data_IF_496996590565
#
_entry.id   IF_496996590565
#
_cell.length_a   1.000
_cell.length_b   1.000
_cell.length_c   1.000
_cell.angle_alpha   90.00
_cell.angle_beta   90.00
_cell.angle_gamma   90.00
#
_symmetry.space_group_name_H-M   'P 1'
#
loop_
_entity.id
_entity.type
_entity.pdbx_description
1 polymer ?
#
# COMPACT_ATOMS: atom_id res chain seq x y z
N UNK A 1 40.73 47.69 -23.55
CA UNK A 1 39.78 47.71 -22.97
C UNK A 1 39.14 46.63 -21.83
N UNK A 2 40.01 46.81 -20.72
CA UNK A 2 40.04 46.33 -19.34
C UNK A 2 39.70 45.11 -18.75
N UNK A 3 40.63 44.16 -18.58
CA UNK A 3 40.31 42.60 -17.71
C UNK A 3 39.64 43.40 -16.45
N UNK A 4 38.94 42.48 -15.81
CA UNK A 4 39.12 42.01 -14.58
C UNK A 4 37.46 40.89 -13.76
N UNK A 5 38.19 40.16 -13.10
CA UNK A 5 38.04 39.62 -11.67
C UNK A 5 36.69 39.17 -11.45
N UNK A 6 36.44 37.56 -10.73
CA UNK A 6 36.93 36.78 -9.70
C UNK A 6 36.43 37.62 -8.25
N UNK A 7 35.58 36.30 -7.55
CA UNK A 7 35.15 36.04 -5.77
C UNK A 7 33.86 36.35 -5.92
N UNK A 8 33.09 36.09 -5.40
CA UNK A 8 32.93 34.69 -4.08
C UNK A 8 32.17 35.55 -3.09
N UNK A 9 31.08 35.02 -2.24
CA UNK A 9 31.03 34.68 -1.30
C UNK A 9 30.24 36.05 -0.46
N UNK A 10 28.98 35.65 0.50
CA UNK A 10 29.00 36.80 1.98
C UNK A 10 27.22 36.59 2.24
N UNK A 11 26.58 36.04 2.55
CA UNK A 11 25.56 35.46 3.85
C UNK A 11 25.30 37.27 3.93
N UNK A 12 23.70 37.61 4.02
CA UNK A 12 23.30 38.12 5.13
C UNK A 12 21.63 36.75 4.72
N UNK A 13 21.15 36.66 5.70
CA UNK A 13 20.10 36.84 6.67
C UNK A 13 19.26 37.96 6.78
N UNK A 14 18.53 38.56 6.54
CA UNK A 14 17.17 38.78 7.59
C UNK A 14 15.95 38.86 6.82
N UNK A 15 14.84 38.51 6.72
CA UNK A 15 13.59 38.95 7.49
C UNK A 15 12.33 39.77 6.22
N UNK A 16 11.84 38.37 5.12
CA UNK A 16 10.69 39.52 4.99
C UNK A 16 9.45 38.72 4.72
N UNK A 17 8.66 38.95 5.97
CA UNK A 17 7.30 38.96 6.03
C UNK A 17 6.88 37.49 5.64
N UNK A 18 6.30 36.54 6.37
CA UNK A 18 5.44 35.48 6.26
C UNK A 18 4.32 35.72 5.15
N UNK A 19 4.50 35.36 4.26
CA UNK A 19 2.92 34.78 3.28
C UNK A 19 1.60 34.68 4.37
N UNK A 20 0.65 35.49 4.35
CA UNK A 20 -0.19 34.59 5.26
C UNK A 20 -0.29 33.27 4.47
N UNK A 21 -0.77 32.62 5.26
CA UNK A 21 -1.32 31.22 4.44
C UNK A 21 -2.94 32.01 4.11
N UNK A 22 -2.62 31.83 2.54
CA UNK A 22 -4.09 32.62 2.11
C UNK A 22 -4.87 30.69 2.30
N UNK A 23 -5.78 30.95 3.71
CA UNK A 23 -6.80 29.76 3.59
C UNK A 23 -7.19 29.41 2.18
N UNK A 24 -6.67 28.24 1.44
CA UNK A 24 -7.11 27.76 0.57
C UNK A 24 -8.80 27.33 1.13
N UNK A 25 -9.82 28.44 -0.11
CA UNK A 25 -11.06 27.72 -0.04
C UNK A 25 -10.93 26.35 -0.02
N UNK A 26 -11.87 25.70 0.94
CA UNK A 26 -12.01 24.22 0.96
C UNK A 26 -12.74 23.79 -0.54
N UNK A 27 -11.56 22.44 -1.11
CA UNK A 27 -11.77 22.17 -2.48
C UNK A 27 -13.28 22.02 -2.48
N UNK A 28 -14.83 22.00 -2.93
CA UNK A 28 -15.79 21.79 -3.28
C UNK A 28 -15.25 20.65 -4.11
N UNK A 29 -16.08 19.56 -3.64
CA UNK A 29 -15.46 18.55 -4.67
C UNK A 29 -17.30 17.72 -4.22
N UNK A 30 -17.32 17.00 -5.34
CA UNK A 30 -18.70 16.12 -5.25
C UNK A 30 -18.26 14.84 -4.53
N UNK A 31 -19.67 14.33 -3.75
CA UNK A 31 -19.15 13.24 -2.94
C UNK A 31 -18.69 11.76 -3.23
N UNK A 32 -17.97 11.27 -2.57
CA UNK A 32 -17.78 10.09 -3.16
C UNK A 32 -18.20 8.64 -3.27
N UNK A 33 -19.28 9.29 -5.10
CA UNK A 33 -20.10 8.39 -5.65
C UNK A 33 -19.22 7.45 -6.49
N UNK A 34 -17.80 7.34 -6.24
CA UNK A 34 -17.49 5.83 -6.54
C UNK A 34 -16.71 5.62 -5.52
N UNK A 35 -15.49 4.21 -5.68
CA UNK A 35 -14.34 4.08 -4.75
C UNK A 35 -13.60 3.39 -5.91
N UNK A 36 -12.40 3.55 -6.22
CA UNK A 36 -11.63 2.24 -7.24
C UNK A 36 -10.31 2.49 -6.15
N UNK A 37 -9.89 0.62 -6.93
CA UNK A 37 -8.67 0.13 -5.96
C UNK A 37 -7.86 -0.63 -6.86
N UNK A 38 -6.75 -0.88 -7.26
CA UNK A 38 -6.29 -2.25 -8.12
C UNK A 38 -5.69 -2.98 -6.85
N UNK A 39 -5.54 -4.35 -6.89
CA UNK A 39 -4.52 -5.67 -6.69
C UNK A 39 -3.94 -5.60 -7.72
N UNK A 40 -2.57 -6.94 -7.39
CA UNK A 40 -2.38 -7.87 -8.04
C UNK A 40 -2.60 -8.92 -7.66
N UNK A 41 -3.54 -9.59 -7.80
CA UNK A 41 -3.99 -10.81 -7.87
C UNK A 41 -3.30 -12.37 -8.23
N UNK A 42 -2.32 -12.66 -9.19
CA UNK A 42 -1.54 -13.33 -9.33
C UNK A 42 -0.18 -13.18 -9.74
N UNK A 43 0.87 -13.48 -9.76
CA UNK A 43 1.87 -13.38 -10.29
C UNK A 43 2.83 -14.83 -10.38
N UNK A 44 3.02 -15.03 -11.82
CA UNK A 44 4.02 -16.16 -12.17
C UNK A 44 5.44 -15.74 -12.50
N UNK A 45 6.31 -15.98 -12.08
CA UNK A 45 7.86 -15.39 -12.28
C UNK A 45 8.68 -16.35 -13.38
N UNK A 46 7.79 -17.53 -13.47
CA UNK A 46 8.46 -18.54 -15.05
C UNK A 46 8.06 -17.96 -15.79
N UNK A 47 6.63 -17.70 -16.30
CA UNK A 47 5.88 -17.14 -17.18
C UNK A 47 6.07 -15.83 -17.60
N UNK A 48 6.19 -14.91 -16.88
CA UNK A 48 6.50 -13.59 -16.53
C UNK A 48 4.59 -13.25 -16.36
N UNK A 49 3.65 -14.08 -16.47
CA UNK A 49 2.57 -13.45 -16.31
C UNK A 49 2.02 -12.80 -15.24
N UNK A 50 1.76 -11.40 -15.24
CA UNK A 50 1.13 -10.92 -14.03
C UNK A 50 -0.42 -10.31 -14.10
N UNK A 51 -1.20 -10.67 -13.28
CA UNK A 51 -2.56 -10.39 -13.14
C UNK A 51 -2.78 -9.36 -12.20
N UNK A 52 -3.68 -7.92 -12.89
CA UNK A 52 -4.29 -6.87 -11.74
C UNK A 52 -5.74 -6.86 -11.68
N UNK A 53 -6.53 -6.97 -11.02
CA UNK A 53 -8.01 -6.57 -10.88
C UNK A 53 -8.01 -5.56 -10.16
N UNK A 54 -8.55 -3.92 -10.99
CA UNK A 54 -9.42 -3.11 -10.68
C UNK A 54 -10.44 -3.48 -10.24
N UNK A 55 -10.88 -2.48 -9.23
CA UNK A 55 -12.41 -2.72 -8.39
C UNK A 55 -12.75 -1.55 -8.84
N UNK A 56 -14.14 -1.33 -9.10
CA UNK A 56 -15.06 -0.17 -9.24
C UNK A 56 -15.69 0.19 -8.43
N UNK A 57 -16.63 0.37 -6.87
CA UNK A 57 -17.65 0.81 -6.39
C UNK A 57 -18.80 2.05 -6.69
N UNK A 58 -19.80 1.92 -6.79
CA UNK A 58 -20.75 2.79 -6.76
C UNK A 58 -21.53 3.09 -5.39
N UNK A 59 -21.17 3.58 -4.43
CA UNK A 59 -21.47 3.45 -2.81
C UNK A 59 -23.21 4.39 -3.08
N UNK A 60 -23.36 5.43 -4.12
CA UNK A 60 -24.45 6.47 -3.49
C UNK A 60 -25.77 5.85 -4.34
N UNK A 61 -24.60 6.20 -5.74
CA UNK A 61 -26.01 5.70 -7.21
C UNK A 61 -25.30 5.11 -8.03
N UNK A 62 -25.81 4.60 -8.89
CA UNK A 62 -25.42 3.93 -10.47
C UNK A 62 -24.19 4.82 -11.08
N UNK A 63 -23.42 4.08 -11.73
CA UNK A 63 -22.16 4.49 -12.58
C UNK A 63 -22.52 3.80 -14.03
N UNK A 64 -22.87 5.25 -15.08
CA UNK A 64 -23.41 4.57 -16.12
C UNK A 64 -21.45 4.72 -17.13
N UNK A 65 -21.37 4.37 -18.53
CA UNK A 65 -20.41 4.14 -19.16
C UNK A 65 -19.11 4.08 -18.94
N UNK A 66 -19.06 3.04 -18.09
CA UNK A 66 -17.40 2.91 -17.23
C UNK A 66 -16.85 2.38 -18.09
N UNK A 67 -15.35 2.57 -18.58
CA UNK A 67 -14.24 2.20 -18.68
C UNK A 67 -13.35 2.12 -18.08
N UNK A 68 -12.18 1.38 -18.50
CA UNK A 68 -10.95 1.13 -17.39
C UNK A 68 -9.99 0.78 -18.45
N UNK A 69 -8.80 1.48 -18.47
CA UNK A 69 -7.69 0.71 -18.82
C UNK A 69 -6.95 0.82 -17.73
N UNK A 70 -5.12 -0.12 -17.74
CA UNK A 70 -4.05 -0.24 -17.34
C UNK A 70 -3.31 0.02 -18.13
N UNK A 71 -2.63 1.23 -18.03
CA UNK A 71 -1.45 2.06 -18.57
C UNK A 71 -0.55 1.40 -18.13
N UNK A 72 0.42 -0.23 -18.78
CA UNK A 72 1.87 -0.43 -17.91
C UNK A 72 3.03 0.27 -18.59
N UNK A 73 3.84 0.40 -17.48
CA UNK A 73 4.81 1.39 -17.48
C UNK A 73 5.63 0.48 -19.30
N UNK A 74 7.44 1.19 -19.46
CA UNK A 74 8.07 0.55 -20.06
C UNK A 74 8.47 -1.14 -19.45
N UNK A 75 8.56 -2.07 -20.95
CA UNK A 75 9.37 -3.14 -20.22
C UNK A 75 8.12 -4.22 -20.26
N UNK A 76 6.53 -4.01 -19.99
CA UNK A 76 5.55 -4.91 -19.76
C UNK A 76 5.31 -4.97 -21.48
N UNK A 77 4.75 -6.02 -21.56
CA UNK A 77 3.77 -6.80 -23.10
C UNK A 77 2.71 -7.60 -22.65
N UNK A 78 2.14 -8.07 -23.51
CA UNK A 78 1.30 -8.99 -23.96
C UNK A 78 -0.50 -8.28 -23.16
N UNK A 79 -0.56 -7.05 -23.30
CA UNK A 79 -1.66 -6.13 -22.13
C UNK A 79 -2.99 -7.03 -23.08
N UNK A 80 -3.84 -6.67 -21.82
CA UNK A 80 -5.38 -6.70 -21.89
C UNK A 80 -5.93 -5.22 -22.14
N UNK A 81 -6.81 -5.66 -23.44
CA UNK A 81 -7.38 -4.26 -23.25
C UNK A 81 -7.96 -3.44 -22.57
N UNK A 82 -8.62 -2.14 -22.99
CA UNK A 82 -10.00 -1.46 -22.06
C UNK A 82 -10.79 -2.44 -22.15
N UNK A 83 -11.54 -2.31 -20.64
CA UNK A 83 -12.67 -3.12 -20.75
C UNK A 83 -13.89 -2.03 -20.20
N UNK A 84 -15.13 -2.09 -20.64
CA UNK A 84 -16.38 -1.17 -20.53
C UNK A 84 -17.44 -1.70 -19.76
N UNK A 85 -18.29 -1.25 -19.11
CA UNK A 85 -19.80 -1.58 -18.40
C UNK A 85 -20.64 -0.55 -18.73
N UNK A 86 -20.95 -1.00 -19.29
CA UNK A 86 -22.65 0.21 -19.97
C UNK A 86 -23.41 0.46 -18.33
N UNK A 87 -23.35 -0.15 -17.00
CA UNK A 87 -24.20 0.08 -16.24
C UNK A 87 -23.56 -0.58 -15.10
N UNK A 88 -22.74 0.11 -13.80
CA UNK A 88 -22.82 -0.43 -12.73
C UNK A 88 -24.03 0.24 -11.68
N UNK A 89 -24.93 -1.08 -11.09
CA UNK A 89 -25.65 -0.34 -10.36
C UNK A 89 -25.04 -0.22 -8.86
N UNK A 90 -26.50 1.10 -8.19
CA UNK A 90 -25.68 1.63 -6.72
C UNK A 90 -25.74 0.30 -6.46
N UNK A 91 -24.73 0.55 -4.93
CA UNK A 91 -24.52 -0.51 -3.84
C UNK A 91 -23.63 -1.62 -4.47
N UNK A 92 -23.05 -1.77 -5.63
CA UNK A 92 -22.23 -3.17 -6.24
C UNK A 92 -21.19 -2.73 -6.54
N UNK A 93 -20.10 -3.58 -6.99
CA UNK A 93 -18.90 -3.54 -7.18
C UNK A 93 -18.74 -4.45 -8.53
N UNK A 94 -17.56 -3.87 -9.41
CA UNK A 94 -17.41 -4.19 -10.87
C UNK A 94 -16.11 -4.87 -10.67
N UNK A 95 -15.27 -5.63 -10.88
CA UNK A 95 -14.26 -6.15 -11.41
C UNK A 95 -13.95 -6.11 -12.54
N UNK A 96 -12.40 -6.18 -12.83
CA UNK A 96 -11.96 -5.66 -14.25
C UNK A 96 -10.70 -6.01 -14.12
N UNK A 97 -10.26 -7.74 -14.87
CA UNK A 97 -8.73 -8.41 -14.76
C UNK A 97 -8.03 -7.69 -15.84
N UNK A 98 -6.56 -7.40 -15.30
CA UNK A 98 -5.84 -7.12 -16.69
C UNK A 98 -4.36 -7.60 -16.55
N UNK A 99 -4.41 -8.67 -17.92
CA UNK A 99 -3.45 -9.58 -17.52
C UNK A 99 -2.18 -8.44 -18.44
N UNK A 100 -1.00 -8.37 -18.15
CA UNK A 100 0.43 -8.43 -18.41
C UNK A 100 1.43 -9.00 -18.59
N UNK A 101 2.38 -9.58 -19.42
CA UNK A 101 4.09 -9.79 -19.06
C UNK A 101 4.78 -8.39 -18.91
N UNK A 102 5.39 -8.85 -17.31
CA UNK A 102 5.71 -8.14 -16.92
C UNK A 102 7.62 -8.63 -16.60
N UNK A 103 8.60 -7.44 -16.55
CA UNK A 103 9.93 -7.78 -16.14
C UNK A 103 10.35 -8.72 -14.83
N UNK A 104 11.11 -9.85 -14.81
CA UNK A 104 11.54 -10.05 -13.54
C UNK A 104 11.57 -9.47 -12.36
N UNK A 105 11.91 -8.22 -12.38
CA UNK A 105 11.87 -7.27 -11.35
C UNK A 105 11.56 -5.71 -11.69
N UNK A 106 10.61 -5.64 -10.70
CA UNK A 106 9.85 -4.04 -11.33
C UNK A 106 9.50 -2.97 -9.79
N UNK A 107 10.23 -1.96 -9.98
CA UNK A 107 9.22 -1.34 -9.16
C UNK A 107 9.34 0.14 -9.08
N UNK A 108 7.92 0.61 -9.24
CA UNK A 108 7.71 1.72 -9.97
C UNK A 108 6.02 1.57 -9.82
N UNK A 109 5.11 2.46 -11.38
CA UNK A 109 4.02 2.69 -10.73
C UNK A 109 3.44 2.27 -11.87
N UNK A 110 2.13 2.00 -12.15
CA UNK A 110 1.33 2.25 -13.04
C UNK A 110 -0.49 3.04 -13.09
N UNK A 111 -0.76 3.32 -13.85
CA UNK A 111 -1.44 4.04 -14.07
C UNK A 111 -2.97 3.32 -14.39
N UNK A 112 -3.97 3.05 -13.94
CA UNK A 112 -5.21 2.86 -13.69
C UNK A 112 -6.20 4.13 -14.95
N UNK A 113 -6.17 4.23 -15.90
CA UNK A 113 -7.47 4.99 -16.68
C UNK A 113 -8.35 4.82 -16.57
N UNK A 114 -9.46 5.34 -15.99
CA UNK A 114 -10.79 5.19 -15.42
C UNK A 114 -11.74 6.13 -15.58
N UNK A 115 -12.92 6.13 -16.48
CA UNK A 115 -13.96 7.15 -16.47
C UNK A 115 -14.94 6.75 -16.47
N UNK A 116 -16.28 6.99 -15.88
CA UNK A 116 -17.71 6.90 -14.94
C UNK A 116 -18.60 7.81 -15.27
N UNK A 117 -20.16 8.03 -16.00
CA UNK A 117 -20.81 8.89 -15.31
C UNK A 117 -21.50 8.56 -14.37
N UNK A 118 -21.51 9.59 -13.14
CA UNK A 118 -22.65 9.60 -11.75
C UNK A 118 -24.41 9.52 -12.35
N UNK A 119 -24.64 8.96 -11.69
CA UNK A 119 -26.21 8.80 -11.88
C UNK A 119 -26.93 10.62 -10.95
N UNK A 120 -27.05 11.43 -12.16
CA UNK A 120 -27.54 12.71 -11.71
C UNK A 120 -28.46 12.71 -10.44
N UNK A 121 -29.32 12.17 -10.45
CA UNK A 121 -30.44 12.41 -9.62
C UNK A 121 -30.15 11.69 -8.10
N UNK A 122 -29.42 10.55 -8.18
CA UNK A 122 -28.99 9.89 -7.09
C UNK A 122 -27.90 11.19 -6.17
N UNK A 123 -27.16 11.61 -6.83
CA UNK A 123 -26.07 12.68 -6.34
C UNK A 123 -26.38 14.21 -6.27
N UNK A 124 -27.62 14.69 -6.90
CA UNK A 124 -28.49 15.76 -6.43
C UNK A 124 -29.14 15.34 -5.12
N UNK A 125 -29.91 14.28 -5.15
CA UNK A 125 -30.50 14.21 -3.37
C UNK A 125 -29.44 14.00 -2.64
N UNK A 126 -28.30 13.10 -2.90
CA UNK A 126 -27.10 12.92 -1.70
C UNK A 126 -26.58 14.63 -1.15
N UNK A 127 -26.56 15.39 -2.39
CA UNK A 127 -26.06 17.01 -2.30
C UNK A 127 -27.37 17.67 -1.47
N UNK A 128 -28.18 17.28 -1.95
CA UNK A 128 -29.59 18.25 -1.24
C UNK A 128 -29.94 17.96 0.48
N UNK A 129 -29.40 16.42 1.09
CA UNK A 129 -29.68 16.08 2.32
C UNK A 129 -29.16 17.36 3.63
N UNK A 130 -30.22 17.42 4.28
CA UNK A 130 -29.57 18.46 5.52
C UNK A 130 -28.48 18.32 6.36
N UNK A 131 -27.68 19.15 6.53
CA UNK A 131 -26.72 19.62 6.86
C UNK A 131 -25.03 18.79 5.98
N UNK A 132 -25.24 17.96 4.85
CA UNK A 132 -24.46 17.49 4.27
C UNK A 132 -23.40 18.41 3.53
N UNK A 133 -23.57 19.88 3.09
CA UNK A 133 -22.98 21.02 2.45
C UNK A 133 -23.49 22.33 3.04
N UNK A 134 -22.34 22.85 3.16
CA UNK A 134 -22.97 24.50 3.37
C UNK A 134 -23.64 25.08 2.08
N UNK A 135 -24.42 25.94 2.27
CA UNK A 135 -25.56 26.62 1.10
C UNK A 135 -24.95 27.17 -0.47
N UNK A 136 -23.41 27.62 0.11
CA UNK A 136 -22.69 28.04 -0.96
C UNK A 136 -22.11 26.43 -1.86
N UNK A 137 -21.76 25.65 -1.18
CA UNK A 137 -20.83 24.95 -1.51
C UNK A 137 -22.04 23.72 -2.39
N UNK A 138 -23.18 23.37 -1.62
CA UNK A 138 -24.28 23.41 -2.26
C UNK A 138 -25.05 23.82 -3.60
N UNK A 139 -24.80 24.81 -3.62
CA UNK A 139 -24.99 25.97 -4.88
C UNK A 139 -24.16 25.50 -6.55
N UNK A 140 -22.96 25.85 -5.78
CA UNK A 140 -21.71 25.04 -6.96
C UNK A 140 -22.04 23.97 -7.33
N UNK A 141 -22.04 22.41 -6.39
CA UNK A 141 -22.17 21.37 -6.41
C UNK A 141 -23.18 21.26 -7.38
N UNK A 142 -24.29 21.78 -7.53
CA UNK A 142 -25.85 21.66 -8.28
C UNK A 142 -25.60 21.83 -9.73
N UNK A 143 -24.91 23.63 -9.69
CA UNK A 143 -24.50 23.67 -10.89
C UNK A 143 -23.64 23.14 -11.57
N UNK A 144 -22.70 22.24 -11.45
CA UNK A 144 -21.61 21.53 -11.31
C UNK A 144 -22.53 19.98 -12.24
N UNK A 145 -23.47 20.10 -11.60
CA UNK A 145 -23.98 18.52 -11.68
C UNK A 145 -24.94 18.56 -13.36
N UNK A 146 -25.80 19.62 -13.01
CA UNK A 146 -26.52 20.33 -14.09
C UNK A 146 -26.04 20.19 -15.45
N UNK A 147 -24.63 20.58 -15.43
CA UNK A 147 -23.54 20.70 -16.29
C UNK A 147 -22.83 19.54 -16.86
N UNK A 148 -22.79 18.53 -16.47
CA UNK A 148 -22.08 17.24 -17.17
C UNK A 148 -22.28 16.40 -17.76
N UNK A 149 -21.87 16.95 -19.19
CA UNK A 149 -22.58 16.05 -20.23
C UNK A 149 -21.60 14.64 -20.74
N UNK A 150 -20.35 14.73 -20.11
CA UNK A 150 -18.86 13.43 -20.11
C UNK A 150 -18.95 12.81 -18.75
N UNK A 151 -18.77 11.54 -18.87
CA UNK A 151 -17.90 10.86 -18.03
C UNK A 151 -16.90 11.45 -17.56
N UNK A 152 -16.96 10.85 -15.96
CA UNK A 152 -16.02 11.79 -15.34
C UNK A 152 -14.53 11.41 -14.92
N UNK A 153 -13.30 11.54 -14.80
CA UNK A 153 -12.41 10.91 -14.56
C UNK A 153 -11.99 10.16 -13.29
N UNK A 154 -12.16 8.67 -13.10
CA UNK A 154 -12.02 7.98 -11.61
C UNK A 154 -11.22 7.37 -11.58
N UNK A 155 -9.90 7.99 -12.51
CA UNK A 155 -8.48 6.56 -12.75
C UNK A 155 -7.69 7.30 -11.24
N UNK A 156 -6.35 6.13 -11.46
CA UNK A 156 -5.20 6.78 -10.34
C UNK A 156 -4.07 6.07 -10.70
N UNK A 157 -3.44 6.76 -9.98
CA UNK A 157 -1.78 5.91 -10.42
C UNK A 157 -1.84 4.66 -8.93
N UNK A 158 -0.85 3.60 -9.07
CA UNK A 158 -0.50 2.51 -8.62
C UNK A 158 0.91 2.41 -8.44
N UNK A 159 1.08 2.32 -6.83
CA UNK A 159 2.39 1.70 -7.00
C UNK A 159 2.59 0.20 -7.19
N UNK A 160 3.81 -0.33 -7.93
CA UNK A 160 4.16 -1.85 -8.40
C UNK A 160 5.16 -2.26 -7.91
N UNK A 161 5.16 -2.99 -7.02
CA UNK A 161 6.56 -4.18 -6.90
C UNK A 161 6.50 -5.18 -7.46
N UNK A 162 7.57 -5.65 -7.93
CA UNK A 162 7.63 -7.13 -8.54
C UNK A 162 9.05 -7.75 -8.04
N UNK A 163 9.40 -9.20 -7.80
CA UNK A 163 9.95 -9.92 -6.95
C UNK A 163 9.85 -11.17 -7.38
N UNK A 164 10.80 -11.94 -7.63
CA UNK A 164 10.49 -13.23 -8.31
C UNK A 164 9.88 -13.88 -7.05
N UNK A 165 9.60 -13.81 -5.48
CA UNK A 165 8.65 -14.36 -5.06
C UNK A 165 7.06 -13.54 -4.44
N UNK A 166 6.88 -12.57 -4.98
CA UNK A 166 6.18 -11.33 -4.57
C UNK A 166 5.47 -10.40 -5.50
N UNK A 167 4.50 -9.96 -6.11
CA UNK A 167 4.25 -8.94 -6.33
C UNK A 167 3.10 -8.08 -6.15
N UNK A 168 3.19 -7.27 -5.49
CA UNK A 168 2.77 -6.01 -4.51
C UNK A 168 2.21 -4.66 -5.26
N UNK A 169 0.59 -4.14 -4.98
CA UNK A 169 0.37 -2.89 -5.22
C UNK A 169 1.10 -1.92 -4.38
N UNK A 170 2.02 -2.04 -4.19
CA UNK A 170 2.59 -0.74 -2.90
C UNK A 170 3.96 -1.12 -3.11
N UNK A 171 4.69 0.17 -2.53
CA UNK A 171 6.57 0.43 -2.70
C UNK A 171 7.11 -0.92 -2.22
N UNK A 172 8.43 -1.18 -3.48
CA UNK A 172 9.13 -2.01 -2.57
C UNK A 172 9.63 -1.57 -1.18
N UNK A 173 10.09 -0.51 -1.08
CA UNK A 173 10.46 0.26 0.27
C UNK A 173 9.65 -0.13 1.43
N UNK A 174 8.16 -0.44 1.43
CA UNK A 174 7.43 -0.54 2.12
C UNK A 174 6.85 -2.01 2.56
N UNK A 175 7.58 -2.83 1.57
CA UNK A 175 7.50 -4.44 1.97
C UNK A 175 8.73 -4.99 2.53
N UNK A 176 8.06 -5.85 3.71
CA UNK A 176 8.53 -6.85 4.91
C UNK A 176 9.49 -7.70 3.95
N UNK A 177 10.33 -8.05 4.23
CA UNK A 177 11.64 -8.72 3.70
C UNK A 177 12.01 -10.32 4.43
N UNK A 178 11.86 -11.00 3.60
CA UNK A 178 12.38 -12.82 4.27
C UNK A 178 13.85 -12.79 4.99
N UNK A 179 14.03 -12.19 5.79
CA UNK A 179 15.29 -12.07 6.87
C UNK A 179 15.71 -13.26 8.29
N UNK A 180 14.64 -13.36 8.65
CA UNK A 180 14.81 -13.99 10.09
C UNK A 180 14.33 -15.73 9.97
N UNK A 181 15.44 -16.66 9.40
CA UNK A 181 15.42 -17.94 9.30
C UNK A 181 15.11 -18.79 10.44
N UNK A 182 14.00 -19.64 10.41
CA UNK A 182 13.19 -20.46 11.43
C UNK A 182 12.55 -21.72 10.93
N UNK A 183 13.37 -22.94 11.19
CA UNK A 183 13.15 -23.92 10.33
C UNK A 183 13.11 -24.63 9.25
N UNK A 184 13.97 -23.83 8.18
CA UNK A 184 14.05 -24.24 6.85
C UNK A 184 12.97 -22.89 5.91
N UNK A 185 12.14 -21.92 6.47
CA UNK A 185 11.61 -20.56 6.45
C UNK A 185 12.64 -19.83 6.77
N UNK A 186 11.59 -18.87 6.80
CA UNK A 186 12.37 -17.61 7.30
C UNK A 186 10.93 -16.32 7.85
N UNK A 187 10.66 -15.47 8.89
CA UNK A 187 10.23 -14.47 9.12
C UNK A 187 10.45 -13.17 8.33
N UNK A 188 9.18 -12.54 7.63
CA UNK A 188 8.98 -11.73 7.06
C UNK A 188 8.69 -10.31 8.11
N UNK A 189 10.22 -9.87 8.43
CA UNK A 189 10.22 -8.26 9.05
C UNK A 189 10.86 -7.65 8.47
N UNK A 190 9.88 -6.11 8.62
CA UNK A 190 10.35 -4.41 7.90
C UNK A 190 11.80 -4.37 8.18
N UNK A 191 12.85 -4.50 7.44
CA UNK A 191 14.07 -3.70 7.79
C UNK A 191 14.36 -3.18 6.45
N UNK A 192 14.12 -2.73 5.53
CA UNK A 192 14.16 -2.40 4.11
C UNK A 192 15.56 -1.40 4.19
N UNK A 193 16.36 -1.33 2.91
CA UNK A 193 17.40 -0.67 2.62
C UNK A 193 16.76 1.01 2.04
N UNK A 194 16.47 1.66 3.22
CA UNK A 194 16.10 3.36 2.97
C UNK A 194 16.44 3.87 3.96
N UNK A 195 16.70 5.13 3.96
CA UNK A 195 16.59 6.56 4.59
C UNK A 195 15.55 7.44 5.12
N UNK A 196 15.48 7.81 6.24
CA UNK A 196 14.62 8.84 6.59
C UNK A 196 15.40 10.48 6.86
N UNK A 197 14.72 11.19 6.13
CA UNK A 197 15.06 12.40 6.08
C UNK A 197 15.00 13.00 7.46
N UNK A 198 14.09 12.64 8.24
CA UNK A 198 14.04 13.16 9.98
C UNK A 198 15.30 12.37 10.82
N UNK A 199 16.45 13.15 11.00
CA UNK A 199 17.51 12.64 11.55
C UNK A 199 17.11 11.65 13.03
N UNK A 200 16.18 12.32 13.78
CA UNK A 200 16.46 11.12 14.91
C UNK A 200 15.66 9.95 14.97
N UNK A 201 14.51 9.91 13.77
CA UNK A 201 14.28 8.48 13.25
C UNK A 201 15.23 7.98 12.47
N UNK A 202 15.86 8.62 11.48
CA UNK A 202 16.75 7.80 10.94
C UNK A 202 17.89 7.18 11.83
N UNK A 203 17.85 7.60 12.80
CA UNK A 203 19.41 7.09 13.82
C UNK A 203 18.52 5.73 14.37
N UNK A 204 17.19 5.75 14.75
CA UNK A 204 16.72 4.99 15.65
C UNK A 204 16.34 3.71 14.33
N UNK A 205 16.01 3.82 13.68
CA UNK A 205 15.78 3.01 12.52
C UNK A 205 17.02 2.11 11.81
N UNK A 206 18.20 3.24 11.90
CA UNK A 206 19.73 2.10 11.69
C UNK A 206 19.73 1.49 12.64
N UNK A 207 19.55 1.50 14.36
CA UNK A 207 19.91 0.70 15.30
C UNK A 207 19.20 -0.37 14.89
N UNK A 208 17.71 -0.14 14.45
CA UNK A 208 16.64 -1.44 14.54
C UNK A 208 16.96 -2.42 13.31
N UNK A 209 17.36 -1.37 12.00
CA UNK A 209 17.61 -2.76 11.19
C UNK A 209 19.20 -3.18 11.35
N UNK A 210 20.18 -2.47 11.82
CA UNK A 210 21.17 -3.26 12.26
C UNK A 210 21.02 -4.57 13.10
N UNK A 211 20.07 -4.57 14.19
CA UNK A 211 19.61 -5.27 15.21
C UNK A 211 18.71 -6.45 14.09
N UNK A 212 18.11 -6.29 13.77
CA UNK A 212 17.03 -7.21 12.86
C UNK A 212 18.16 -7.87 12.13
N UNK A 213 19.18 -7.42 11.08
CA UNK A 213 20.15 -8.07 9.90
C UNK A 213 21.37 -8.46 10.98
N UNK A 214 21.16 -8.59 12.09
CA UNK A 214 22.56 -9.43 13.13
C UNK A 214 21.60 -10.53 13.75
N UNK A 215 20.51 -10.79 13.37
CA UNK A 215 19.32 -11.79 13.95
C UNK A 215 19.60 -12.09 15.37
N UNK A 216 19.82 -10.87 15.95
CA UNK A 216 19.39 -11.05 17.42
C UNK A 216 18.06 -10.65 18.36
N UNK A 217 17.65 -11.80 18.89
CA UNK A 217 15.98 -11.45 19.06
C UNK A 217 15.58 -10.62 20.20
N UNK A 218 16.12 -10.55 21.30
CA UNK A 218 16.17 -9.82 21.81
C UNK A 218 16.85 -7.94 21.56
N UNK A 219 18.03 -7.99 21.03
CA UNK A 219 18.17 -6.36 20.80
C UNK A 219 16.92 -5.95 19.74
N UNK A 220 16.88 -7.13 18.76
CA UNK A 220 15.69 -6.10 17.93
C UNK A 220 14.71 -6.03 17.98
N UNK A 221 13.70 -6.53 19.26
CA UNK A 221 12.85 -6.23 20.02
C UNK A 221 13.12 -5.05 20.77
N UNK A 222 14.19 -4.61 21.03
CA UNK A 222 14.31 -3.11 22.43
C UNK A 222 14.64 -2.07 21.28
N UNK A 223 15.27 -2.45 19.71
CA UNK A 223 15.43 -1.62 19.08
C UNK A 223 14.48 -0.99 17.89
N UNK A 224 13.35 -1.84 18.29
CA UNK A 224 12.10 -2.04 17.69
C UNK A 224 11.24 -1.07 18.15
N UNK A 225 10.96 -1.25 19.48
CA UNK A 225 10.01 -0.63 20.55
C UNK A 225 10.81 0.94 20.45
N UNK A 226 11.96 1.08 20.27
CA UNK A 226 12.51 2.44 21.06
C UNK A 226 12.26 3.25 19.50
N UNK A 227 12.49 2.78 18.24
CA UNK A 227 11.79 2.83 16.56
C UNK A 227 10.03 3.27 17.07
N UNK A 228 9.68 2.55 17.78
CA UNK A 228 8.00 2.58 17.74
C UNK A 228 7.39 3.74 18.28
N UNK A 229 8.56 4.03 19.61
CA UNK A 229 8.46 5.22 20.36
C UNK A 229 9.04 6.56 19.91
N UNK A 230 10.11 6.68 18.94
CA UNK A 230 10.39 7.88 17.91
C UNK A 230 9.05 7.76 16.98
N UNK A 231 8.40 7.00 16.30
CA UNK A 231 7.69 7.31 14.99
C UNK A 231 6.20 7.89 16.25
N UNK A 232 6.18 8.89 16.12
CA UNK A 232 5.03 10.20 16.18
C UNK A 232 4.97 11.35 15.17
N UNK A 233 3.17 11.72 15.21
CA UNK A 233 3.14 13.17 14.57
C UNK A 233 1.87 12.28 13.64
N UNK A 234 1.27 13.54 13.04
CA UNK A 234 0.37 13.49 11.93
C UNK A 234 0.71 13.25 10.55
N UNK A 235 2.25 14.05 10.44
CA UNK A 235 3.09 13.79 9.02
C UNK A 235 3.21 12.60 8.43
N UNK A 236 3.23 12.68 6.87
CA UNK A 236 4.29 11.54 6.59
C UNK A 236 5.39 12.08 6.83
N UNK A 237 6.26 10.48 6.48
CA UNK A 237 7.51 10.73 7.04
C UNK A 237 8.20 10.58 5.37
N UNK A 238 9.27 11.20 4.70
CA UNK A 238 9.82 10.93 3.67
C UNK A 238 10.87 10.17 3.67
N UNK A 239 10.87 9.25 2.97
CA UNK A 239 11.75 7.99 2.82
C UNK A 239 11.94 7.76 1.59
N UNK A 240 14.09 7.69 1.50
CA UNK A 240 14.28 7.60 0.45
C UNK A 240 15.53 6.38 -0.18
N UNK A 241 14.50 5.25 -0.74
CA UNK A 241 15.14 4.29 -1.08
C UNK A 241 16.57 3.91 -1.28
N UNK A 242 16.85 3.36 -1.08
CA UNK A 242 18.67 2.83 -1.46
C UNK A 242 19.12 2.97 -3.00
N UNK A 243 17.99 3.48 -3.76
CA UNK A 243 18.28 3.43 -5.19
C UNK A 243 18.00 5.30 -5.47
N UNK A 244 18.62 5.99 -6.44
CA UNK A 244 18.05 7.26 -6.59
C UNK A 244 16.65 7.67 -7.28
N UNK A 245 15.56 6.83 -5.80
CA UNK A 245 14.61 7.02 -6.43
C UNK A 245 14.17 8.29 -5.86
N UNK A 246 13.02 8.90 -6.57
CA UNK A 246 12.73 10.13 -5.49
C UNK A 246 11.97 9.83 -4.43
N UNK A 247 11.99 10.57 -2.77
CA UNK A 247 11.79 10.45 -1.82
C UNK A 247 9.73 9.88 -1.83
N UNK A 248 9.57 8.56 -1.05
CA UNK A 248 8.30 8.47 -1.26
C UNK A 248 7.99 8.85 0.53
N UNK A 249 6.78 9.23 0.41
CA UNK A 249 5.79 9.36 1.39
C UNK A 249 5.41 8.32 2.56
N UNK A 250 5.48 8.13 4.06
CA UNK A 250 5.09 6.90 4.36
C UNK A 250 4.10 7.21 5.94
N UNK A 251 3.49 7.32 5.66
CA UNK A 251 2.38 7.42 6.81
C UNK A 251 2.99 6.96 8.03
N UNK A 252 2.40 8.35 9.31
CA UNK A 252 2.99 7.34 10.32
C UNK A 252 2.53 6.40 11.00
N UNK A 253 1.51 5.55 10.71
CA UNK A 253 0.19 4.61 11.52
C UNK A 253 1.10 3.59 10.58
N UNK A 254 1.12 3.62 9.41
CA UNK A 254 1.61 2.39 8.26
C UNK A 254 3.21 2.07 8.85
N UNK A 255 3.86 3.15 9.21
CA UNK A 255 5.52 2.65 9.95
C UNK A 255 5.06 1.71 11.13
N UNK A 256 4.29 2.79 11.96
CA UNK A 256 4.21 1.89 13.25
C UNK A 256 3.69 0.89 12.99
N UNK A 257 2.89 0.17 12.11
CA UNK A 257 2.38 -0.86 11.87
C UNK A 257 3.74 -2.05 11.73
N UNK A 258 4.43 -1.03 10.61
CA UNK A 258 5.51 -2.61 9.68
C UNK A 258 6.49 -2.65 10.97
N UNK A 259 6.89 -1.55 12.02
CA UNK A 259 7.26 -2.13 13.27
C UNK A 259 7.17 -3.11 14.28
N UNK A 260 6.26 -2.74 14.68
CA UNK A 260 4.97 -3.65 15.58
C UNK A 260 4.87 -4.81 15.20
N UNK A 261 4.57 -5.09 13.93
CA UNK A 261 4.29 -6.59 13.41
C UNK A 261 5.64 -7.13 13.49
N UNK A 262 6.66 -6.41 13.31
CA UNK A 262 8.22 -7.10 13.18
C UNK A 262 8.58 -7.72 14.59
N UNK A 263 8.05 -6.46 15.86
CA UNK A 263 8.59 -6.63 17.06
C UNK A 263 7.37 -8.09 17.39
N UNK A 264 6.28 -8.00 16.89
CA UNK A 264 5.27 -9.41 17.38
C UNK A 264 5.70 -10.82 16.66
N UNK A 265 6.33 -10.70 15.74
CA UNK A 265 7.04 -11.90 14.94
C UNK A 265 8.12 -12.35 15.84
N UNK A 266 8.93 -11.49 16.33
CA UNK A 266 10.10 -11.50 17.25
C UNK A 266 9.59 -12.27 18.99
N UNK A 267 8.53 -11.68 19.29
CA UNK A 267 8.10 -11.85 20.42
C UNK A 267 7.01 -13.27 20.78
N UNK A 268 7.06 -14.34 19.69
CA UNK A 268 6.18 -15.27 19.38
C UNK A 268 7.52 -16.24 18.78
N UNK A 269 8.37 -16.25 18.89
CA UNK A 269 9.18 -16.92 18.44
C UNK A 269 9.43 -18.01 19.53
N UNK A 270 9.44 -17.55 20.87
CA UNK A 270 9.22 -18.19 22.14
C UNK A 270 8.00 -19.02 22.69
N UNK A 271 6.80 -18.33 21.79
CA UNK A 271 5.83 -18.57 22.13
C UNK A 271 4.91 -19.95 21.56
N UNK A 272 4.38 -20.78 22.29
CA UNK A 272 3.84 -22.31 22.33
C UNK A 272 2.50 -22.13 21.23
N UNK A 273 2.22 -23.43 20.59
CA UNK A 273 1.69 -23.62 19.56
C UNK A 273 -0.16 -22.72 19.97
N UNK A 274 -0.50 -23.38 20.85
CA UNK A 274 -1.36 -22.88 21.51
C UNK A 274 -1.90 -21.28 21.38
N UNK A 275 -0.81 -20.40 21.86
CA UNK A 275 -0.92 -19.02 21.63
C UNK A 275 -1.53 -18.48 20.52
N UNK A 276 -0.15 -19.26 19.66
CA UNK A 276 -0.27 -18.24 18.10
C UNK A 276 -1.45 -19.11 17.13
N UNK A 277 -1.85 -20.20 17.86
CA UNK A 277 -3.41 -20.38 17.34
C UNK A 277 -4.38 -19.35 17.25
N UNK A 278 -3.70 -18.67 19.02
CA UNK A 278 -5.43 -17.86 19.17
C UNK A 278 -4.99 -16.35 18.07
N UNK A 279 -3.42 -16.43 18.07
CA UNK A 279 -2.84 -15.08 17.39
C UNK A 279 -3.61 -15.01 16.14
N UNK A 280 -3.53 -16.10 15.39
CA UNK A 280 -4.32 -16.12 14.15
C UNK A 280 -5.63 -16.24 13.95
N UNK A 281 -6.54 -16.94 14.68
CA UNK A 281 -7.97 -16.17 15.05
C UNK A 281 -8.40 -15.08 15.49
N UNK A 282 -7.67 -14.38 16.10
CA UNK A 282 -7.91 -13.04 16.47
C UNK A 282 -7.35 -11.98 14.97
N UNK A 283 -6.52 -12.44 14.51
CA UNK A 283 -5.80 -11.72 12.91
C UNK A 283 -7.04 -11.41 12.21
N UNK A 284 -7.73 -13.19 12.43
CA UNK A 284 -9.20 -13.44 10.96
C UNK A 284 -10.45 -12.58 11.39
N UNK A 285 -10.79 -12.50 12.95
CA UNK A 285 -11.76 -11.42 13.19
C UNK A 285 -11.54 -9.89 13.22
N UNK A 286 -9.77 -9.56 13.24
CA UNK A 286 -9.51 -8.03 12.70
C UNK A 286 -10.00 -7.29 11.83
N UNK A 287 -10.32 -6.13 11.82
CA UNK A 287 -10.20 -5.21 10.61
C UNK A 287 -9.10 -5.53 9.64
N UNK A 288 -9.38 -5.61 8.26
CA UNK A 288 -8.07 -6.04 7.56
C UNK A 288 -6.91 -4.40 7.48
N UNK A 289 -5.95 -4.89 7.72
CA UNK A 289 -4.68 -3.89 8.16
C UNK A 289 -3.57 -4.19 6.49
N UNK A 290 -2.98 -3.88 5.98
CA UNK A 290 -1.51 -3.41 5.38
C UNK A 290 -0.86 -4.93 5.97
N UNK A 291 -0.66 -5.03 7.36
CA UNK A 291 0.89 -6.13 7.71
C UNK A 291 -0.27 -7.17 7.99
N UNK A 292 -1.43 -6.92 7.57
CA UNK A 292 -2.03 -8.84 8.03
C UNK A 292 -1.51 -10.02 7.65
N UNK A 293 -1.31 -9.95 6.59
CA UNK A 293 -0.49 -11.04 5.56
C UNK A 293 0.57 -11.30 5.96
N UNK A 294 1.67 -10.21 6.04
CA UNK A 294 2.64 -10.36 6.57
C UNK A 294 2.74 -11.28 7.77
N UNK A 295 1.95 -10.31 9.18
CA UNK A 295 1.69 -11.35 10.24
C UNK A 295 1.32 -12.67 9.97
N UNK A 296 0.08 -13.09 9.26
CA UNK A 296 -0.32 -14.23 9.25
C UNK A 296 0.35 -15.47 8.72
N UNK A 297 1.86 -14.63 7.94
CA UNK A 297 2.33 -15.65 6.81
C UNK A 297 3.86 -16.01 8.41
N UNK A 298 4.02 -15.36 9.21
CA UNK A 298 5.21 -15.00 9.99
C UNK A 298 4.44 -16.28 11.24
N UNK A 299 3.23 -16.14 11.30
CA UNK A 299 2.66 -16.99 12.04
C UNK A 299 2.78 -18.24 11.92
N UNK A 300 2.47 -18.97 10.66
CA UNK A 300 2.57 -20.30 9.84
C UNK A 300 3.54 -20.63 10.01
N UNK A 301 4.85 -20.10 9.91
CA UNK A 301 6.16 -20.20 9.80
C UNK A 301 6.74 -20.43 11.28
N UNK A 302 6.06 -20.00 12.15
CA UNK A 302 6.51 -20.45 13.40
C UNK A 302 5.32 -21.33 14.26
N UNK A 303 4.25 -21.92 13.75
CA UNK A 303 3.66 -23.17 13.80
C UNK A 303 4.24 -24.20 12.89
N UNK A 304 4.53 -23.94 11.83
CA UNK A 304 5.14 -24.82 11.19
C UNK A 304 6.64 -25.47 11.90
N UNK A 305 7.25 -24.88 12.37
CA UNK A 305 8.27 -24.86 13.02
C UNK A 305 7.76 -25.83 14.28
N UNK A 306 6.77 -25.71 14.68
CA UNK A 306 6.57 -26.68 15.88
C UNK A 306 5.66 -27.96 15.53
N UNK A 307 5.90 -28.46 14.54
CA UNK A 307 5.00 -29.36 13.75
C UNK A 307 3.35 -29.05 14.01
N UNK A 308 2.70 -28.22 13.88
CA UNK A 308 1.22 -28.01 13.69
C UNK A 308 1.01 -27.12 12.77
N UNK A 309 0.84 -28.09 11.45
CA UNK A 309 0.92 -28.19 10.61
C UNK A 309 -0.63 -27.66 9.86
N UNK A 310 -1.50 -28.35 10.33
CA UNK A 310 -2.90 -27.46 9.87
C UNK A 310 -3.33 -26.21 10.52
N UNK A 311 -2.74 -25.32 11.43
CA UNK A 311 -3.05 -24.31 11.67
C UNK A 311 -2.11 -23.13 11.32
N UNK A 312 -0.85 -23.74 10.60
CA UNK A 312 -0.27 -23.18 10.00
C UNK A 312 -0.46 -22.97 8.23
N UNK A 313 -0.81 -24.09 7.87
CA UNK A 313 -1.86 -24.03 6.90
C UNK A 313 -2.99 -23.11 6.82
N UNK A 314 -3.95 -23.11 7.93
CA UNK A 314 -4.76 -22.12 7.83
C UNK A 314 -4.27 -20.20 7.92
N UNK A 315 -2.97 -20.56 8.61
CA UNK A 315 -2.24 -19.09 8.53
C UNK A 315 -2.14 -18.63 7.42
N UNK A 316 -1.14 -19.31 6.31
CA UNK A 316 -0.91 -18.89 5.62
C UNK A 316 -2.18 -18.54 4.11
N UNK A 317 -2.83 -19.72 4.10
CA UNK A 317 -3.96 -19.28 3.42
C UNK A 317 -4.83 -17.57 3.86
N UNK A 318 -5.20 -17.44 5.09
CA UNK A 318 -4.87 -15.99 5.50
C UNK A 318 -4.24 -15.14 4.84
N UNK A 319 -2.82 -15.10 5.05
CA UNK A 319 -1.56 -14.29 4.47
C UNK A 319 -2.12 -14.23 2.77
N UNK A 320 -2.73 -15.30 1.94
CA UNK A 320 -3.20 -15.32 0.55
C UNK A 320 -4.14 -14.76 -0.01
N UNK A 321 -5.17 -14.48 1.20
CA UNK A 321 -6.31 -13.86 0.98
C UNK A 321 -5.93 -12.59 1.31
N UNK A 322 -4.99 -12.12 1.53
CA UNK A 322 -4.46 -10.88 1.64
C UNK A 322 -3.57 -10.19 0.67
N UNK A 323 -2.47 -11.16 0.25
CA UNK A 323 -1.51 -11.08 -0.72
C UNK A 323 -1.32 -12.44 -1.53
N UNK A 324 -2.38 -12.56 -2.36
CA UNK A 324 -2.38 -13.84 -3.38
C UNK A 324 -1.22 -13.90 -4.36
N UNK A 325 -0.76 -12.54 -4.95
CA UNK A 325 0.28 -13.57 -5.77
C UNK A 325 1.98 -13.35 -4.81
N UNK A 326 1.75 -14.09 -3.80
CA UNK A 326 2.76 -14.36 -2.92
C UNK A 326 3.41 -15.77 -2.98
N UNK A 327 4.42 -16.23 -4.09
CA UNK A 327 4.60 -17.14 -4.28
C UNK A 327 5.21 -18.05 -3.58
N UNK A 328 6.01 -17.68 -2.47
CA UNK A 328 6.76 -17.98 -1.26
C UNK A 328 6.30 -18.55 -0.56
N UNK A 329 4.53 -17.68 0.24
CA UNK A 329 4.24 -18.38 0.92
C UNK A 329 3.17 -19.47 0.42
N UNK A 330 2.94 -19.46 -0.69
CA UNK A 330 2.16 -20.81 -1.50
C UNK A 330 2.61 -21.71 -1.75
N UNK A 331 4.24 -21.81 -1.69
CA UNK A 331 5.14 -23.04 -1.83
C UNK A 331 5.43 -23.32 -0.49
N UNK A 332 5.37 -22.71 0.48
CA UNK A 332 5.26 -23.00 2.02
C UNK A 332 4.19 -23.77 2.26
N UNK A 333 2.68 -23.36 1.70
CA UNK A 333 1.34 -24.17 2.02
C UNK A 333 1.64 -25.38 1.30
N UNK A 334 1.75 -25.57 0.08
CA UNK A 334 2.13 -26.50 -0.76
C UNK A 334 3.00 -27.35 -0.16
N UNK A 335 4.16 -26.89 0.09
CA UNK A 335 4.95 -27.93 0.96
C UNK A 335 4.43 -28.84 2.41
N UNK A 336 3.66 -28.53 2.66
CA UNK A 336 3.02 -29.21 4.07
C UNK A 336 1.33 -30.56 3.16
N UNK A 337 1.11 -30.10 2.12
CA UNK A 337 0.38 -31.43 1.84
C UNK A 337 0.77 -32.40 0.72
N UNK A 338 2.12 -32.45 1.24
CA UNK A 338 3.11 -33.88 0.36
C UNK A 338 3.33 -34.03 1.32
N UNK A 339 3.06 -35.32 1.79
CA UNK A 339 3.00 -35.95 3.39
C UNK A 339 2.93 -37.42 2.82
#
# INVERSE_FOLDING_TARGET
MTRMLLAILGLAWWMGAGSPAAAMPPAIRFPDWYKTSALVTAWNPATRELRVTVRVEAPIGPIADLAVEVVWPAGFTGRTPRRTLDRLPAGQSWAAEFVAEAPASFDGWFEVVATGRPDRQALQAHIEQPGAYAASAKAVLLAELANLAKPLPIGFCSPLSIEAQLAATVPRAFLPLPLWPVAGRRLHLWAPAVAFTDPAVQQRFAEWQAAVLAQQATPSRQAGTALLAALGGTEPYEVKPAAEQPPIALHPEMARQLVQMSIEALQSLESPPPVLAKQVEALRAAPPSFTDGFRAANLGVLLAAQGATTVASTAWQLALERWPAWNLVREWQDSLGRK
#
